data_IF_078437441615
#
_entry.id   IF_078437441615
#
_cell.length_a   1.000
_cell.length_b   1.000
_cell.length_c   1.000
_cell.angle_alpha   90.00
_cell.angle_beta   90.00
_cell.angle_gamma   90.00
#
_symmetry.space_group_name_H-M   'P 1'
#
loop_
_entity.id
_entity.type
_entity.pdbx_description
1 polymer ?
#
# COMPACT_ATOMS: atom_id res chain seq x y z
N UNK A 1 -27.08 -66.63 -12.39
CA UNK A 1 -25.96 -66.21 -11.14
C UNK A 1 -24.57 -65.94 -11.53
N UNK A 2 -24.36 -64.56 -11.58
CA UNK A 2 -23.45 -64.25 -11.91
C UNK A 2 -23.30 -62.80 -10.95
N UNK A 3 -22.71 -62.53 -9.51
CA UNK A 3 -22.24 -61.73 -8.56
C UNK A 3 -21.27 -60.56 -9.57
N UNK A 4 -21.95 -59.30 -9.70
CA UNK A 4 -21.21 -58.32 -10.12
C UNK A 4 -21.15 -57.16 -8.86
N UNK A 5 -19.91 -57.42 -7.94
CA UNK A 5 -19.79 -56.34 -7.24
C UNK A 5 -19.30 -55.19 -7.73
N UNK A 6 -20.07 -54.47 -7.26
CA UNK A 6 -19.21 -53.18 -7.98
C UNK A 6 -18.62 -52.18 -6.61
N UNK A 7 -17.95 -52.06 -6.13
CA UNK A 7 -17.12 -50.93 -5.46
C UNK A 7 -16.32 -49.93 -6.18
N UNK A 8 -16.90 -49.15 -6.04
CA UNK A 8 -16.13 -47.59 -5.88
C UNK A 8 -16.50 -46.38 -5.66
N UNK A 9 -15.62 -45.50 -4.47
CA UNK A 9 -15.33 -44.31 -4.26
C UNK A 9 -16.44 -43.59 -3.71
N UNK A 10 -17.03 -43.91 -2.87
CA UNK A 10 -17.41 -42.17 -2.24
C UNK A 10 -16.16 -41.34 -2.14
N UNK A 11 -16.12 -40.21 -2.92
CA UNK A 11 -15.21 -38.69 -2.88
C UNK A 11 -15.74 -38.02 -1.70
N UNK A 12 -15.40 -38.27 -0.18
CA UNK A 12 -15.55 -37.36 0.28
C UNK A 12 -14.55 -35.45 -0.11
N UNK A 13 -15.18 -35.16 -0.85
CA UNK A 13 -14.75 -33.71 -1.06
C UNK A 13 -14.23 -32.98 0.36
N UNK A 14 -13.20 -33.03 1.27
CA UNK A 14 -13.13 -32.04 2.15
C UNK A 14 -13.29 -30.80 1.60
N UNK A 15 -14.62 -29.91 1.91
CA UNK A 15 -14.35 -28.71 2.06
C UNK A 15 -13.18 -27.97 3.23
N UNK A 16 -12.10 -28.00 3.23
CA UNK A 16 -11.52 -27.43 4.05
C UNK A 16 -11.61 -25.85 2.90
N UNK A 17 -12.49 -25.53 4.22
CA UNK A 17 -12.33 -24.00 4.16
C UNK A 17 -11.47 -23.02 4.94
N UNK A 18 -10.40 -22.82 4.34
CA UNK A 18 -9.32 -22.34 4.79
C UNK A 18 -9.68 -20.92 5.20
N UNK A 19 -9.75 -20.68 6.56
CA UNK A 19 -10.21 -19.52 7.31
C UNK A 19 -8.94 -18.78 7.05
N UNK A 20 -8.00 -18.31 6.36
CA UNK A 20 -7.91 -16.99 5.97
C UNK A 20 -8.38 -15.66 6.06
N UNK A 21 -7.91 -15.09 7.48
CA UNK A 21 -7.71 -13.80 7.02
C UNK A 21 -6.90 -12.63 5.99
N UNK A 22 -6.90 -13.48 5.17
CA UNK A 22 -6.55 -12.87 3.93
C UNK A 22 -7.21 -12.12 3.67
N UNK A 23 -6.54 -10.61 3.36
CA UNK A 23 -6.83 -9.31 2.72
C UNK A 23 -7.65 -9.05 1.09
N UNK A 24 -8.68 -9.67 1.60
CA UNK A 24 -9.90 -9.13 0.54
C UNK A 24 -10.46 -8.20 0.08
N UNK A 25 -9.69 -7.45 -0.53
CA UNK A 25 -9.80 -6.49 -1.18
C UNK A 25 -10.95 -6.33 -2.00
N UNK A 26 -11.78 -5.80 -2.42
CA UNK A 26 -12.51 -5.69 -3.24
C UNK A 26 -11.67 -4.49 -4.32
N UNK A 27 -11.19 -5.02 -5.03
CA UNK A 27 -10.58 -4.61 -6.15
C UNK A 27 -11.52 -3.99 -6.51
N UNK A 28 -11.53 -2.64 -6.58
CA UNK A 28 -11.99 -1.49 -7.72
C UNK A 28 -11.33 -1.42 -8.41
N UNK A 29 -11.34 -1.55 -9.70
CA UNK A 29 -10.31 -1.69 -10.82
C UNK A 29 -9.86 0.10 -10.73
N UNK A 30 -8.63 0.53 -10.46
CA UNK A 30 -8.22 1.52 -11.15
C UNK A 30 -7.68 1.41 -12.46
N UNK A 31 -8.79 3.02 -13.00
CA UNK A 31 -8.06 3.15 -14.46
C UNK A 31 -6.77 3.39 -15.00
N UNK A 32 -6.17 1.62 -15.16
CA UNK A 32 -4.73 2.23 -15.70
C UNK A 32 -4.64 2.45 -17.13
N UNK A 33 -4.16 2.97 -17.62
CA UNK A 33 -3.79 3.41 -18.86
C UNK A 33 -3.46 1.96 -19.77
N UNK A 34 -1.98 1.56 -19.34
CA UNK A 34 -1.63 0.41 -19.29
C UNK A 34 -1.33 -0.22 -17.95
N UNK A 35 -1.09 -1.28 -17.92
CA UNK A 35 -0.53 -2.75 -17.00
C UNK A 35 0.89 -2.52 -16.82
N UNK A 36 1.89 -2.21 -15.36
CA UNK A 36 2.62 -2.20 -15.84
C UNK A 36 3.05 -3.81 -15.87
N UNK A 37 4.13 -3.72 -15.93
CA UNK A 37 5.02 -5.41 -16.33
C UNK A 37 5.53 -5.73 -14.98
N UNK A 38 5.50 -6.22 -14.17
CA UNK A 38 6.29 -6.87 -13.05
C UNK A 38 7.19 -7.89 -13.52
N UNK A 39 8.56 -7.84 -13.24
CA UNK A 39 10.05 -8.11 -13.17
C UNK A 39 10.26 -8.61 -11.96
N UNK A 40 10.57 -10.27 -11.65
CA UNK A 40 10.70 -10.18 -10.56
C UNK A 40 12.43 -10.64 -10.46
N UNK A 41 12.91 -10.43 -8.75
CA UNK A 41 13.45 -11.51 -7.97
C UNK A 41 12.81 -11.58 -6.79
N UNK A 42 13.33 -12.17 -5.79
CA UNK A 42 12.52 -12.66 -4.44
C UNK A 42 12.89 -11.58 -3.48
N UNK A 43 13.70 -10.47 -4.04
CA UNK A 43 13.47 -9.10 -2.76
C UNK A 43 13.77 -8.10 -3.54
N UNK A 44 13.86 -7.95 -5.27
CA UNK A 44 13.47 -6.79 -5.74
C UNK A 44 12.57 -6.40 -7.00
N UNK A 45 11.54 -6.77 -6.32
CA UNK A 45 9.79 -6.52 -7.59
C UNK A 45 10.15 -5.29 -8.17
N UNK A 46 10.20 -4.85 -9.30
CA UNK A 46 9.83 -3.41 -9.98
C UNK A 46 8.54 -3.92 -10.21
N UNK A 47 8.25 -3.00 -10.55
CA UNK A 47 6.71 -2.56 -11.23
C UNK A 47 7.82 -1.44 -12.90
N UNK A 48 7.50 -2.22 -13.51
CA UNK A 48 8.11 -1.79 -14.73
C UNK A 48 7.18 -1.20 -15.54
N UNK A 49 6.84 0.33 -15.50
CA UNK A 49 6.08 1.42 -16.69
C UNK A 49 6.35 1.60 -17.53
N UNK A 50 7.88 2.16 -18.38
CA UNK A 50 8.54 1.84 -19.44
C UNK A 50 9.96 1.54 -18.90
N UNK A 51 10.82 1.50 -20.37
CA UNK A 51 12.46 0.80 -20.34
C UNK A 51 12.98 1.58 -19.45
N UNK A 52 13.00 3.32 -19.45
CA UNK A 52 13.41 4.80 -18.64
C UNK A 52 12.58 4.68 -17.27
N UNK A 53 11.77 4.23 -16.47
CA UNK A 53 10.87 4.43 -15.55
C UNK A 53 10.46 3.17 -15.12
N UNK A 54 11.10 2.53 -13.92
CA UNK A 54 11.00 1.58 -13.24
C UNK A 54 10.42 1.65 -11.60
N UNK A 55 9.40 1.81 -10.77
CA UNK A 55 9.10 1.92 -9.42
C UNK A 55 9.58 0.15 -8.90
N UNK A 56 9.87 0.84 -7.49
CA UNK A 56 9.72 -0.22 -6.33
C UNK A 56 9.87 0.01 -4.85
N UNK A 57 9.51 -1.19 -4.16
CA UNK A 57 9.41 -0.73 -2.59
C UNK A 57 10.91 -1.16 -2.51
N UNK A 58 11.78 -0.68 -1.59
CA UNK A 58 12.79 -1.35 -1.14
C UNK A 58 13.15 -2.10 0.16
N UNK A 59 13.92 -2.67 0.51
CA UNK A 59 14.30 -3.06 1.81
C UNK A 59 15.18 -2.80 1.92
N UNK A 60 16.05 -1.69 3.30
CA UNK A 60 16.72 -1.07 3.86
C UNK A 60 17.85 -1.51 4.96
N UNK A 61 17.23 -2.98 5.71
CA UNK A 61 17.51 -3.68 6.32
C UNK A 61 17.00 -3.41 7.57
N UNK A 62 17.85 -4.05 8.54
CA UNK A 62 16.86 -3.60 10.41
C UNK A 62 17.99 -2.61 10.48
N UNK A 63 17.38 -2.12 11.74
CA UNK A 63 17.99 -0.89 12.58
C UNK A 63 17.41 -1.39 13.87
N UNK A 64 18.83 -1.91 14.61
CA UNK A 64 18.43 -1.96 16.47
C UNK A 64 18.38 -0.55 17.48
N UNK A 65 17.66 -0.58 18.23
CA UNK A 65 17.32 0.92 18.90
C UNK A 65 17.17 0.26 20.50
N UNK A 66 16.84 0.89 21.47
CA UNK A 66 17.00 0.74 22.77
C UNK A 66 16.26 1.73 23.16
N UNK A 67 15.03 1.58 24.27
CA UNK A 67 14.04 2.06 24.78
C UNK A 67 13.78 2.21 25.94
N UNK A 68 14.44 2.72 27.31
CA UNK A 68 13.67 2.33 28.69
C UNK A 68 14.07 0.79 28.82
N UNK A 69 15.23 0.25 28.78
CA UNK A 69 16.21 -0.41 28.44
C UNK A 69 15.13 -2.42 27.51
N UNK A 70 13.83 -1.81 27.05
CA UNK A 70 13.71 -2.59 25.94
C UNK A 70 14.38 -2.34 24.38
N UNK A 71 14.89 -3.68 24.59
CA UNK A 71 15.45 -3.47 23.08
C UNK A 71 15.21 -4.10 22.36
N UNK A 72 14.53 -3.69 20.68
CA UNK A 72 13.89 -3.66 19.37
C UNK A 72 14.44 -3.31 18.23
N UNK A 73 14.28 -3.94 16.93
CA UNK A 73 14.71 -3.64 15.93
C UNK A 73 13.34 -2.92 15.09
N UNK A 74 13.59 -2.34 14.06
CA UNK A 74 12.32 -2.16 13.15
C UNK A 74 13.13 -2.04 11.80
N UNK A 75 12.75 -2.41 10.93
CA UNK A 75 12.47 -2.55 9.69
C UNK A 75 12.83 -1.14 9.11
N UNK A 76 13.92 -0.89 7.91
CA UNK A 76 13.65 -0.21 7.49
C UNK A 76 13.69 0.15 5.82
N UNK A 77 12.50 0.72 5.68
CA UNK A 77 12.41 0.55 3.89
C UNK A 77 12.01 1.68 3.60
N UNK A 78 11.33 1.73 1.98
CA UNK A 78 11.15 2.86 0.86
C UNK A 78 10.66 2.80 -0.47
N UNK A 79 10.51 3.73 -1.13
CA UNK A 79 9.89 3.49 -2.48
C UNK A 79 10.92 3.98 -3.39
N UNK A 80 11.48 3.04 -4.37
CA UNK A 80 12.20 3.68 -5.42
C UNK A 80 12.16 4.06 -6.71
N UNK A 81 12.18 5.28 -7.47
CA UNK A 81 12.44 5.09 -8.83
C UNK A 81 13.16 5.38 -9.58
N UNK A 82 13.42 4.78 -10.04
CA UNK A 82 13.83 5.13 -11.73
C UNK A 82 13.50 5.45 -12.50
N UNK A 83 13.60 6.82 -13.04
CA UNK A 83 13.39 8.48 -13.53
C UNK A 83 14.59 8.16 -14.40
N UNK A 84 14.40 8.07 -15.74
CA UNK A 84 15.69 7.81 -16.83
C UNK A 84 16.68 7.21 -16.36
N UNK A 85 17.65 8.18 -16.10
CA UNK A 85 19.00 6.93 -15.75
C UNK A 85 19.52 7.37 -14.25
N UNK A 86 18.51 7.43 -13.52
CA UNK A 86 18.92 7.87 -11.89
C UNK A 86 17.91 7.64 -11.37
N UNK A 87 17.84 7.14 -10.14
CA UNK A 87 17.22 6.50 -8.99
C UNK A 87 17.16 7.41 -8.42
N UNK A 88 15.82 7.96 -7.64
CA UNK A 88 14.96 8.75 -6.49
C UNK A 88 14.75 8.18 -5.41
N UNK A 89 14.90 7.55 -4.12
CA UNK A 89 14.01 7.84 -3.26
C UNK A 89 12.91 8.84 -2.99
N UNK A 90 11.66 8.24 -3.11
CA UNK A 90 10.39 8.97 -3.13
C UNK A 90 10.45 9.28 -1.37
N UNK A 91 10.49 7.99 -0.50
CA UNK A 91 10.80 8.23 0.63
C UNK A 91 10.79 6.84 1.46
N UNK A 92 11.53 6.98 2.58
CA UNK A 92 11.78 7.01 3.35
C UNK A 92 11.65 6.56 5.18
N UNK A 93 10.77 5.03 5.42
CA UNK A 93 9.97 5.13 6.57
C UNK A 93 10.71 3.32 7.41
N UNK A 94 10.38 3.67 8.93
CA UNK A 94 11.07 2.42 9.45
C UNK A 94 9.74 1.88 10.17
N UNK A 95 9.48 0.11 10.12
CA UNK A 95 8.15 0.13 10.69
C UNK A 95 8.95 -0.88 11.98
N UNK A 96 7.82 -1.72 12.56
CA UNK A 96 8.45 -2.47 13.34
C UNK A 96 8.70 -3.98 12.84
N UNK A 97 9.93 -4.27 13.34
CA UNK A 97 10.47 -5.73 12.45
C UNK A 97 9.10 -7.08 12.25
N UNK A 98 8.22 -7.23 12.93
CA UNK A 98 6.92 -7.69 12.74
C UNK A 98 5.92 -6.86 12.04
N UNK A 99 6.16 -6.24 11.06
CA UNK A 99 5.21 -5.79 9.57
C UNK A 99 5.42 -5.94 8.68
N UNK A 100 4.21 -6.43 8.17
CA UNK A 100 4.94 -6.85 6.77
C UNK A 100 4.12 -5.09 6.17
N UNK A 101 4.60 -4.82 4.72
CA UNK A 101 4.51 -3.86 4.21
C UNK A 101 4.63 -3.95 2.77
N UNK A 102 3.10 -3.85 2.09
CA UNK A 102 2.93 -3.92 0.39
C UNK A 102 3.04 -2.50 -0.51
N UNK A 103 3.47 -2.68 -1.41
CA UNK A 103 2.96 -1.63 -2.72
C UNK A 103 2.38 -2.05 -3.71
N UNK A 104 1.22 -1.19 -4.38
CA UNK A 104 1.06 -1.22 -5.09
C UNK A 104 0.24 0.13 -6.29
N UNK A 105 1.06 -0.35 -7.40
CA UNK A 105 0.94 1.01 -8.46
C UNK A 105 -0.41 1.57 -8.71
N UNK A 106 -1.05 2.42 -8.13
CA UNK A 106 -2.50 2.93 -8.81
C UNK A 106 -2.72 3.97 -9.97
N UNK A 107 -1.86 4.47 -10.61
CA UNK A 107 -2.10 5.65 -11.61
C UNK A 107 -0.62 5.37 -12.02
N UNK A 108 -0.42 5.46 -13.58
CA UNK A 108 0.89 6.74 -14.09
C UNK A 108 0.23 7.18 -15.24
N UNK A 109 0.98 8.70 -15.24
CA UNK A 109 0.81 8.99 -17.18
C UNK A 109 2.57 9.72 -17.72
N UNK A 110 2.37 10.47 -18.24
CA UNK A 110 3.52 11.23 -18.90
C UNK A 110 4.42 12.48 -17.79
N UNK A 111 3.32 12.46 -16.64
CA UNK A 111 3.93 13.39 -15.79
C UNK A 111 3.56 13.06 -13.99
N UNK A 112 3.05 11.96 -14.14
CA UNK A 112 2.58 11.32 -12.51
C UNK A 112 3.15 9.90 -12.72
N UNK A 113 3.57 9.53 -11.48
CA UNK A 113 2.98 8.07 -10.91
C UNK A 113 2.68 7.63 -9.49
N UNK A 114 1.44 8.09 -9.59
CA UNK A 114 1.04 7.50 -8.25
C UNK A 114 0.76 6.01 -7.79
N UNK A 115 1.28 5.54 -6.17
CA UNK A 115 0.90 4.44 -6.12
C UNK A 115 0.58 4.43 -4.39
N UNK A 116 0.17 3.65 -4.00
CA UNK A 116 -0.28 3.29 -2.35
C UNK A 116 1.26 2.46 -1.94
N UNK A 117 1.23 2.63 -0.45
CA UNK A 117 2.25 2.21 0.78
C UNK A 117 1.29 1.67 1.28
N UNK A 118 1.12 0.24 1.98
CA UNK A 118 0.30 -0.26 3.20
C UNK A 118 1.21 -0.96 4.46
N UNK A 119 1.17 -0.15 5.48
CA UNK A 119 1.71 -1.08 6.77
C UNK A 119 0.52 -1.72 7.40
N UNK A 120 1.10 -3.16 8.11
CA UNK A 120 0.46 -3.99 9.15
C UNK A 120 1.61 -4.17 9.69
N UNK A 121 1.58 -3.46 10.75
CA UNK A 121 2.41 -3.50 11.88
C UNK A 121 2.13 -4.26 13.05
N UNK A 122 2.71 -5.06 13.81
CA UNK A 122 2.77 -5.57 15.47
C UNK A 122 3.47 -4.50 16.16
N UNK A 123 3.66 -3.80 16.91
CA UNK A 123 4.06 -3.28 17.98
C UNK A 123 4.17 -4.00 19.91
N UNK A 124 5.27 -4.33 19.68
CA UNK A 124 5.69 -5.38 20.71
C UNK A 124 6.62 -4.92 21.76
N UNK A 125 7.31 -3.97 21.26
CA UNK A 125 8.11 -3.70 22.16
C UNK A 125 7.55 -2.53 22.70
N UNK A 126 6.31 -2.56 23.78
CA UNK A 126 5.56 -1.65 24.78
C UNK A 126 4.88 -2.26 25.51
N UNK A 127 4.33 -1.38 26.65
CA UNK A 127 4.19 -2.80 27.77
C UNK A 127 2.46 -3.37 27.59
N UNK A 128 2.01 -2.66 26.55
CA UNK A 128 0.67 -2.98 26.32
C UNK A 128 0.94 -3.79 24.29
N UNK A 129 1.14 -4.47 24.02
CA UNK A 129 1.18 -4.68 22.51
C UNK A 129 0.12 -4.55 21.88
N UNK A 130 -0.01 -3.76 20.58
CA UNK A 130 -0.82 -3.32 19.55
C UNK A 130 -0.38 -3.82 18.12
N UNK A 131 -1.89 -3.58 17.15
CA UNK A 131 -1.79 -3.87 15.85
C UNK A 131 -1.64 -2.07 15.61
N UNK A 132 -0.98 -1.90 14.68
CA UNK A 132 -1.40 -0.78 13.81
C UNK A 132 -1.47 -1.09 12.20
N UNK A 133 -2.48 -0.51 11.26
CA UNK A 133 -2.53 -0.81 10.03
C UNK A 133 -2.68 1.25 9.54
N UNK A 134 -1.63 1.25 8.71
CA UNK A 134 -1.57 2.36 7.77
C UNK A 134 -2.07 1.77 6.35
N UNK A 135 -2.31 3.30 5.59
CA UNK A 135 -2.12 2.82 4.10
C UNK A 135 -2.18 5.30 3.76
N UNK A 136 -1.28 4.73 2.77
CA UNK A 136 -0.45 6.53 2.49
C UNK A 136 -0.65 6.30 0.65
N UNK A 137 -0.93 7.29 0.72
CA UNK A 137 -0.65 7.45 -1.17
C UNK A 137 0.33 8.89 -1.56
N UNK A 138 0.84 7.93 -2.59
CA UNK A 138 1.88 8.78 -2.70
C UNK A 138 1.49 9.27 -4.55
N UNK A 139 2.36 10.68 -5.00
CA UNK A 139 1.60 11.00 -6.07
C UNK A 139 3.43 11.52 -6.45
N UNK A 140 4.26 10.97 -7.34
CA UNK A 140 5.63 11.51 -7.33
C UNK A 140 4.97 12.02 -8.95
N UNK A 141 6.02 13.36 -9.41
CA UNK A 141 6.11 13.79 -10.14
C UNK A 141 7.00 14.25 -10.94
N UNK A 142 7.57 13.34 -12.12
CA UNK A 142 8.43 12.70 -13.00
C UNK A 142 9.02 14.22 -13.38
N UNK A 143 8.64 14.90 -13.83
CA UNK A 143 9.21 15.96 -14.05
C UNK A 143 10.13 17.11 -13.11
N UNK A 144 9.27 17.10 -11.93
CA UNK A 144 10.03 18.14 -10.45
C UNK A 144 10.63 17.11 -9.84
N UNK A 145 10.76 15.95 -9.84
CA UNK A 145 11.02 15.15 -8.82
C UNK A 145 10.53 15.36 -7.55
N UNK A 146 9.74 15.67 -7.33
CA UNK A 146 9.02 15.74 -5.61
C UNK A 146 7.61 14.86 -6.09
N UNK A 147 7.03 14.91 -4.91
CA UNK A 147 6.03 14.01 -4.40
C UNK A 147 5.36 14.71 -3.59
N UNK A 148 3.89 14.39 -3.44
CA UNK A 148 3.06 14.44 -2.03
C UNK A 148 2.54 13.14 -1.67
N UNK A 149 2.66 13.25 -0.15
CA UNK A 149 2.24 12.24 0.11
C UNK A 149 0.41 12.03 0.84
N UNK A 150 -0.34 11.46 0.77
CA UNK A 150 -1.90 11.78 1.18
C UNK A 150 -1.95 10.53 1.86
N UNK A 151 -2.22 11.15 3.33
CA UNK A 151 -2.32 10.18 4.64
C UNK A 151 -3.92 9.68 4.53
N UNK A 152 -4.04 8.30 4.14
CA UNK A 152 -5.53 7.58 3.76
C UNK A 152 -5.63 6.93 5.11
N UNK A 153 -5.47 6.28 5.81
CA UNK A 153 -5.69 5.62 7.19
C UNK A 153 -4.58 5.73 7.79
N UNK A 154 -4.63 5.72 9.15
CA UNK A 154 -3.69 5.51 10.67
C UNK A 154 -4.85 4.15 11.64
N UNK A 155 -4.41 3.52 11.89
CA UNK A 155 -5.70 3.06 12.97
C UNK A 155 -4.56 2.00 13.50
N UNK A 156 -4.99 2.18 15.07
CA UNK A 156 -4.59 1.73 16.07
C UNK A 156 -5.51 0.71 16.40
N UNK A 157 -5.28 -0.80 16.58
CA UNK A 157 -5.94 -1.57 17.62
C UNK A 157 -6.18 -1.05 19.24
N UNK A 158 -7.12 -0.97 19.36
CA UNK A 158 -7.87 -0.93 20.77
C UNK A 158 -8.02 -2.20 21.83
N UNK A 159 -7.85 -3.31 21.08
CA UNK A 159 -8.22 -4.21 21.64
C UNK A 159 -7.11 -5.59 21.75
N UNK A 160 -5.22 -4.96 22.30
CA UNK A 160 -4.69 -5.61 22.54
C UNK A 160 -4.51 -6.78 21.17
N UNK A 161 -4.43 -6.20 19.97
CA UNK A 161 -3.58 -6.66 18.70
C UNK A 161 -4.70 -7.48 17.83
N UNK A 162 -6.11 -7.45 18.73
CA UNK A 162 -7.05 -7.88 17.22
C UNK A 162 -7.48 -7.24 16.27
N UNK A 163 -8.04 -6.46 15.97
CA UNK A 163 -8.39 -5.86 14.97
C UNK A 163 -8.39 -4.45 14.36
N UNK A 164 -7.86 -3.72 13.30
CA UNK A 164 -7.56 -2.22 13.10
C UNK A 164 -8.54 -2.11 11.80
N UNK A 165 -8.88 -0.43 11.74
CA UNK A 165 -9.83 -0.07 10.54
C UNK A 165 -9.30 -1.01 9.31
N UNK A 166 -9.36 -1.11 7.70
CA UNK A 166 -8.55 -1.50 6.37
C UNK A 166 -9.32 -0.55 5.71
N UNK A 167 -8.37 -0.45 4.67
CA UNK A 167 -8.71 0.54 2.82
C UNK A 167 -9.28 -0.99 2.22
N UNK A 168 -10.67 -0.95 2.01
CA UNK A 168 -11.55 -2.06 1.83
C UNK A 168 -11.13 -1.89 0.05
N UNK A 169 -10.52 -0.72 -0.80
CA UNK A 169 -9.99 -0.39 -1.84
C UNK A 169 -10.14 0.82 -2.36
N UNK A 170 -9.47 1.12 -3.34
CA UNK A 170 -8.71 2.67 -3.46
C UNK A 170 -8.91 2.40 -4.96
N UNK A 171 -8.88 3.93 -5.56
CA UNK A 171 -8.60 3.91 -6.90
C UNK A 171 -8.35 5.93 -7.36
N UNK A 172 -7.02 5.58 -8.48
CA UNK A 172 -7.11 7.15 -8.94
C UNK A 172 -7.19 7.31 -10.14
N UNK A 173 -8.04 8.45 -10.71
CA UNK A 173 -8.46 8.50 -11.65
C UNK A 173 -7.75 10.27 -12.22
N UNK A 174 -7.54 10.21 -13.96
CA UNK A 174 -7.63 12.04 -13.94
C UNK A 174 -8.54 12.12 -14.76
N UNK A 175 -8.92 13.40 -14.64
CA UNK A 175 -10.63 14.11 -15.35
C UNK A 175 -9.43 14.89 -16.07
N UNK A 176 -9.40 14.73 -17.56
CA UNK A 176 -8.60 15.87 -18.55
C UNK A 176 -9.17 16.96 -18.82
N UNK A 177 -10.78 16.77 -18.32
CA UNK A 177 -11.24 17.86 -18.96
C UNK A 177 -11.32 19.05 -18.29
N UNK A 178 -11.16 18.70 -16.67
CA UNK A 178 -10.58 19.56 -15.47
C UNK A 178 -9.21 19.75 -15.08
N UNK A 179 -8.42 18.52 -15.78
CA UNK A 179 -7.06 18.81 -15.23
C UNK A 179 -7.18 18.50 -13.72
N UNK A 180 -7.60 17.53 -13.75
CA UNK A 180 -7.49 16.95 -11.96
C UNK A 180 -7.08 15.60 -11.78
N UNK A 181 -6.65 15.08 -10.53
CA UNK A 181 -6.19 13.89 -10.64
C UNK A 181 -7.59 13.86 -9.22
N UNK A 182 -8.15 12.39 -9.46
CA UNK A 182 -9.58 12.24 -8.24
C UNK A 182 -9.15 11.22 -7.56
N UNK A 183 -8.47 11.33 -6.16
CA UNK A 183 -8.11 10.01 -5.49
C UNK A 183 -9.86 9.60 -4.86
N UNK A 184 -10.26 7.91 -4.97
CA UNK A 184 -11.15 7.61 -4.06
C UNK A 184 -10.76 6.45 -3.63
N UNK A 185 -11.45 6.48 -2.09
CA UNK A 185 -10.65 5.33 -1.31
C UNK A 185 -11.90 5.11 -0.20
N UNK A 186 -12.04 3.70 0.50
CA UNK A 186 -13.39 3.12 0.92
C UNK A 186 -12.90 2.50 1.89
N UNK A 187 -12.45 2.95 3.74
CA UNK A 187 -12.17 2.56 5.06
C UNK A 187 -13.57 1.79 5.47
N UNK A 188 -13.02 0.55 5.75
CA UNK A 188 -13.79 -0.72 6.39
C UNK A 188 -13.74 -0.09 8.02
N UNK A 189 -15.02 0.30 9.31
CA UNK A 189 -14.30 0.26 10.37
C UNK A 189 -14.58 -1.16 10.99
N UNK A 190 -13.58 -1.41 11.53
CA UNK A 190 -13.74 -2.88 12.63
C UNK A 190 -14.56 -2.97 13.51
N UNK A 191 -14.90 -1.70 14.15
CA UNK A 191 -15.72 -1.83 15.41
C UNK A 191 -16.97 -1.65 14.93
N UNK A 192 -17.24 -1.24 13.68
CA UNK A 192 -18.84 -0.69 13.25
C UNK A 192 -19.28 -1.52 12.15
N UNK A 193 -18.22 -1.95 11.63
CA UNK A 193 -18.29 -2.36 10.05
C UNK A 193 -18.74 -1.71 8.85
N UNK A 194 -19.35 -0.50 9.23
CA UNK A 194 -19.10 0.79 8.35
C UNK A 194 -18.41 1.10 7.71
N UNK A 195 -19.02 1.48 6.46
CA UNK A 195 -17.73 1.90 5.22
C UNK A 195 -18.06 3.45 5.24
N UNK A 196 -16.29 4.21 5.53
CA UNK A 196 -16.42 5.65 5.34
C UNK A 196 -16.06 5.89 3.74
N UNK A 197 -16.33 6.51 2.79
CA UNK A 197 -15.60 6.92 1.64
C UNK A 197 -14.69 8.03 1.61
N UNK A 198 -14.06 8.07 0.66
CA UNK A 198 -13.10 9.23 0.98
C UNK A 198 -12.68 9.63 0.15
N UNK A 199 -12.59 10.97 -0.47
CA UNK A 199 -11.84 11.28 -1.71
C UNK A 199 -11.06 12.88 -1.78
N UNK A 200 -10.59 12.67 -2.35
CA UNK A 200 -9.39 13.69 -2.32
C UNK A 200 -9.11 14.13 -4.23
N UNK A 201 -9.00 15.70 -4.22
CA UNK A 201 -9.11 16.09 -5.70
C UNK A 201 -7.64 17.08 -5.19
N UNK A 202 -6.87 16.94 -6.51
CA UNK A 202 -5.83 17.50 -7.08
C UNK A 202 -5.63 18.01 -8.41
N UNK A 203 -5.23 19.15 -8.26
CA UNK A 203 -5.07 19.92 -9.18
C UNK A 203 -4.03 19.04 -10.77
N UNK A 204 -3.59 19.41 -11.54
CA UNK A 204 -2.13 19.12 -12.67
C UNK A 204 -0.99 19.11 -11.80
N UNK A 205 -0.88 20.23 -11.10
CA UNK A 205 0.23 20.52 -10.05
C UNK A 205 0.44 19.99 -8.55
N UNK A 206 -0.01 19.16 -8.73
CA UNK A 206 -0.37 18.23 -7.01
C UNK A 206 -0.95 19.16 -5.64
N UNK A 207 -1.63 20.10 -5.80
CA UNK A 207 -2.09 21.11 -5.27
C UNK A 207 -3.18 20.35 -5.07
N UNK A 208 -3.26 19.81 -3.46
CA UNK A 208 -4.92 19.50 -2.79
C UNK A 208 -5.73 20.72 -3.69
N UNK A 209 -6.91 20.63 -3.88
CA UNK A 209 -7.87 21.47 -4.32
C UNK A 209 -9.06 20.83 -3.10
N UNK A 210 -9.23 19.99 -2.67
CA UNK A 210 -10.31 19.20 -1.54
C UNK A 210 -10.00 17.96 -1.50
N UNK A 211 -10.20 17.54 0.14
CA UNK A 211 -10.22 16.82 0.54
C UNK A 211 -11.24 16.27 1.94
N UNK A 212 -11.52 14.92 1.93
CA UNK A 212 -12.61 14.62 3.11
C UNK A 212 -11.83 14.65 4.31
N UNK A 213 -10.22 14.70 4.05
CA UNK A 213 -9.45 14.17 5.43
C UNK A 213 -8.50 15.39 5.74
N UNK A 214 -9.30 16.79 4.69
CA UNK A 214 -8.45 18.03 4.88
C UNK A 214 -7.58 18.04 4.09
N UNK A 215 -6.92 19.47 3.89
CA UNK A 215 -5.82 19.24 2.71
C UNK A 215 -4.65 20.11 3.40
N UNK A 216 -4.76 20.66 4.51
CA UNK A 216 -3.36 21.03 5.32
C UNK A 216 -2.56 20.63 5.61
N UNK A 217 -2.29 19.16 5.61
CA UNK A 217 -1.27 18.26 6.02
C UNK A 217 -0.09 18.11 4.83
N UNK A 218 -1.41 18.19 3.42
CA UNK A 218 -0.36 17.88 2.08
C UNK A 218 0.47 18.74 1.85
N UNK A 219 1.81 18.63 1.75
CA UNK A 219 2.80 19.11 1.07
C UNK A 219 3.57 18.03 0.07
N UNK A 220 4.36 19.24 -1.04
CA UNK A 220 5.44 18.71 -1.86
C UNK A 220 6.77 18.87 -1.35
N UNK A 221 7.15 17.48 -1.22
CA UNK A 221 8.68 16.68 -0.96
C UNK A 221 9.26 16.76 -1.69
N UNK A 222 10.67 17.33 -1.66
CA UNK A 222 11.91 16.77 -2.62
C UNK A 222 11.75 15.49 -2.81
N UNK A 223 12.52 14.47 -4.10
CA UNK A 223 12.84 13.01 -3.49
C UNK A 223 14.28 13.24 -3.59
N UNK A 224 14.82 12.62 -2.58
CA UNK A 224 16.39 13.00 -2.72
C UNK A 224 17.00 11.71 -3.79
N UNK A 225 18.06 12.10 -4.22
CA UNK A 225 18.96 11.11 -5.55
C UNK A 225 19.37 9.69 -4.80
N UNK A 226 18.80 8.84 -4.96
CA UNK A 226 19.61 7.33 -4.45
C UNK A 226 21.29 7.77 -4.73
N UNK A 227 21.94 7.20 -4.00
CA UNK A 227 23.86 7.12 -3.79
C UNK A 227 24.08 5.55 -4.54
#
# INVERSE_FOLDING_TARGET
MKFFCSLLLLVLSSNTFANVDEWNDYLQDSTQINLPIEYIDSYNNYTVINPNLKIKLVDFGNIDKTKKEIKYSLKKYGVQILNRKKVYNVFESKVPLKSDVDFTLLYNDKNIVAFRVRENSNIDYVKEPYKNFTANVYFYNLIKNKFIELPVLNSDSEDKNKSTDILQGDQLTFDSKKGQYIYLANIKSYKTGKIQSIKTIFNSNLQCISSTLGCETIGALPATKAN
#
